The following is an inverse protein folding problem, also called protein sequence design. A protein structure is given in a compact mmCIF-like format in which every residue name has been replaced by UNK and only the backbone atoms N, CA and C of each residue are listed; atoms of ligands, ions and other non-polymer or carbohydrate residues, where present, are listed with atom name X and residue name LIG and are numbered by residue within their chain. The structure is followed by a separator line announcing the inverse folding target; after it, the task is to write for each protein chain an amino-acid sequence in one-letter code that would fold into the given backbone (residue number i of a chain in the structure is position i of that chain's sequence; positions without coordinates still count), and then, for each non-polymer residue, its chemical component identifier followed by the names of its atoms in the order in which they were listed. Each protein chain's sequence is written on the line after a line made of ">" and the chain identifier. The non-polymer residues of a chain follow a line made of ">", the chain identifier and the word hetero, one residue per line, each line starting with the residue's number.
data_IF_299153488172
#
_entry.id   IF_299153488172
#
_cell.length_a   1.000
_cell.length_b   1.000
_cell.length_c   1.000
_cell.angle_alpha   90.00
_cell.angle_beta   90.00
_cell.angle_gamma   90.00
#
_symmetry.space_group_name_H-M   'P 1'
#
loop_
_entity.id
_entity.type
_entity.pdbx_description
1 polymer ?
#
# COMPACT_ATOMS: atom_id res chain seq x y z
N UNK A 1 17.59 6.12 -29.69
CA UNK A 1 17.81 6.18 -28.59
C UNK A 1 16.79 4.86 -28.18
N UNK A 2 17.69 3.50 -28.22
CA UNK A 2 16.35 2.43 -27.64
C UNK A 2 16.74 2.16 -26.02
N UNK A 3 15.68 2.67 -25.45
CA UNK A 3 15.70 2.13 -23.73
C UNK A 3 15.34 1.17 -23.63
N UNK A 4 16.27 0.09 -22.74
CA UNK A 4 16.68 -0.69 -21.79
C UNK A 4 15.27 -0.96 -21.47
N UNK A 5 14.89 -2.75 -21.89
CA UNK A 5 13.35 -3.17 -21.24
C UNK A 5 13.22 -2.36 -19.53
N UNK A 6 12.40 -2.01 -19.21
CA UNK A 6 12.44 -1.91 -17.77
C UNK A 6 12.41 -3.08 -17.34
N UNK A 7 13.53 -2.94 -16.66
CA UNK A 7 13.45 -4.13 -15.31
C UNK A 7 11.96 -4.12 -14.39
N UNK A 8 11.20 -4.95 -14.60
CA UNK A 8 9.92 -4.99 -13.13
C UNK A 8 10.13 -5.81 -12.41
N UNK A 9 11.36 -6.41 -11.94
CA UNK A 9 11.44 -7.11 -10.79
C UNK A 9 10.64 -8.15 -10.85
N UNK A 10 10.77 -9.25 -9.55
CA UNK A 10 9.67 -9.86 -9.30
C UNK A 10 8.32 -9.19 -8.45
N UNK A 11 7.66 -9.42 -9.49
CA UNK A 11 6.05 -9.07 -9.67
C UNK A 11 5.66 -9.25 -7.83
N UNK A 12 6.08 -10.47 -7.25
CA UNK A 12 5.31 -11.30 -6.25
C UNK A 12 6.47 -10.56 -4.88
N UNK A 13 7.64 -10.24 -5.64
CA UNK A 13 8.40 -9.43 -4.33
C UNK A 13 7.76 -8.10 -3.75
N UNK A 14 7.44 -7.41 -5.05
CA UNK A 14 6.87 -5.99 -5.27
C UNK A 14 5.86 -5.78 -4.24
N UNK A 15 4.99 -7.03 -4.69
CA UNK A 15 3.76 -6.88 -3.73
C UNK A 15 3.72 -7.18 -2.31
N UNK A 16 4.22 -8.20 -2.11
CA UNK A 16 5.20 -8.29 -0.61
C UNK A 16 5.00 -7.15 0.37
N UNK A 17 6.65 -6.23 -0.64
CA UNK A 17 6.67 -4.97 -0.30
C UNK A 17 5.74 -4.41 0.11
N UNK A 18 4.56 -3.93 -1.25
CA UNK A 18 3.71 -2.98 -0.89
C UNK A 18 2.69 -3.97 0.35
N UNK A 19 2.68 -5.09 0.43
CA UNK A 19 1.05 -5.18 1.61
C UNK A 19 2.63 -5.05 3.31
N UNK A 20 3.23 -4.86 3.25
CA UNK A 20 3.83 -4.77 4.38
C UNK A 20 4.14 -3.46 4.51
N UNK A 21 4.66 -2.42 4.05
CA UNK A 21 4.73 -1.31 3.83
C UNK A 21 3.08 -0.57 4.08
N UNK A 22 1.75 -0.77 3.54
CA UNK A 22 0.68 -0.63 4.16
C UNK A 22 0.63 -0.60 5.33
N UNK A 23 0.68 -1.99 6.26
CA UNK A 23 0.68 -2.09 7.27
C UNK A 23 1.69 -1.35 8.00
N UNK A 24 2.72 -1.39 7.74
CA UNK A 24 3.56 -0.74 8.70
C UNK A 24 3.31 0.58 8.92
N UNK A 25 2.66 1.64 7.91
CA UNK A 25 2.18 2.92 7.81
C UNK A 25 0.73 3.10 8.47
N UNK A 26 0.23 2.04 8.25
CA UNK A 26 -1.12 2.02 9.21
C UNK A 26 -0.79 1.91 10.58
N UNK A 27 -0.20 1.04 11.28
CA UNK A 27 0.27 0.73 12.37
C UNK A 27 1.28 1.79 13.50
N UNK A 28 2.46 2.82 12.51
CA UNK A 28 2.98 4.05 12.76
C UNK A 28 1.63 5.16 13.14
N UNK A 29 0.35 5.13 12.04
CA UNK A 29 -0.69 6.07 12.40
C UNK A 29 -1.49 5.62 13.54
N UNK A 30 -0.94 4.88 14.13
CA UNK A 30 -1.83 4.16 15.75
C UNK A 30 -3.16 4.22 14.94
N UNK A 31 -3.60 3.44 13.71
CA UNK A 31 -4.66 2.87 13.27
C UNK A 31 -5.34 1.42 13.45
N UNK A 32 -5.84 0.92 13.94
CA UNK A 32 -6.40 -0.56 13.41
C UNK A 32 -6.96 -0.28 12.11
N UNK A 33 -7.22 -1.96 11.59
CA UNK A 33 -7.88 -2.17 10.58
C UNK A 33 -8.82 -1.08 10.29
N UNK A 34 -10.05 -1.47 11.39
CA UNK A 34 -11.55 -0.85 11.32
C UNK A 34 -11.09 0.27 11.54
N UNK A 35 -10.14 1.58 12.05
CA UNK A 35 -10.16 2.90 11.73
C UNK A 35 -9.62 3.20 10.74
N UNK A 36 -8.69 2.66 10.11
CA UNK A 36 -8.35 2.90 8.82
C UNK A 36 -9.45 2.75 7.42
N UNK A 37 -10.31 1.81 7.95
CA UNK A 37 -11.63 1.44 7.11
C UNK A 37 -12.63 2.54 6.62
N UNK A 38 -12.79 2.89 7.96
CA UNK A 38 -13.38 4.47 8.56
C UNK A 38 -12.91 5.85 7.47
N UNK A 39 -11.76 6.05 7.80
CA UNK A 39 -10.89 6.85 7.25
C UNK A 39 -10.98 6.69 5.77
N UNK A 40 -10.49 5.32 5.58
CA UNK A 40 -10.14 5.73 3.34
C UNK A 40 -11.61 5.11 3.01
N UNK A 41 -13.16 4.62 3.24
CA UNK A 41 -14.24 4.34 3.23
C UNK A 41 -13.78 2.96 2.26
N UNK A 42 -12.50 2.10 2.36
CA UNK A 42 -12.43 1.01 2.21
C UNK A 42 -13.29 -0.06 3.43
N UNK A 43 -13.63 -1.14 2.82
CA UNK A 43 -14.22 -2.28 4.07
C UNK A 43 -12.94 -2.85 4.51
N UNK A 44 -13.09 -2.99 5.86
CA UNK A 44 -12.12 -3.79 6.94
C UNK A 44 -11.71 -4.67 5.97
N UNK A 45 -12.72 -5.71 4.95
CA UNK A 45 -12.65 -7.20 4.61
C UNK A 45 -11.50 -7.05 3.70
N UNK A 46 -11.60 -5.75 2.92
CA UNK A 46 -10.25 -5.53 1.82
C UNK A 46 -9.19 -5.05 2.37
N UNK A 47 -9.12 -4.60 3.77
CA UNK A 47 -7.97 -3.96 4.52
C UNK A 47 -7.13 -5.24 5.02
N UNK A 48 -7.68 -6.22 5.15
CA UNK A 48 -7.11 -7.45 5.93
C UNK A 48 -6.46 -8.56 4.75
N UNK A 49 -7.83 -8.24 3.21
CA UNK A 49 -7.00 -9.19 2.13
C UNK A 49 -5.67 -8.57 1.85
N UNK A 50 -5.88 -7.33 1.74
CA UNK A 50 -4.72 -6.66 1.00
C UNK A 50 -3.57 -6.70 2.43
N UNK A 51 -3.71 -6.96 2.92
CA UNK A 51 -2.34 -6.84 4.15
C UNK A 51 -1.92 -8.40 3.98
N UNK A 52 -2.67 -9.24 3.86
CA UNK A 52 -2.39 -10.29 3.81
C UNK A 52 -1.97 -10.89 2.34
N UNK A 53 -1.76 -10.59 1.39
CA UNK A 53 -1.73 -10.70 0.22
C UNK A 53 -2.67 -11.68 -0.51
N UNK A 54 -3.58 -11.37 0.03
CA UNK A 54 -4.96 -12.49 -0.49
C UNK A 54 -5.87 -11.83 -1.78
N UNK A 55 -5.80 -10.27 -2.12
CA UNK A 55 -6.31 -9.46 -3.42
C UNK A 55 -5.13 -8.57 -4.10
N UNK A 56 -5.04 -8.40 -5.02
CA UNK A 56 -4.75 -6.93 -5.66
C UNK A 56 -5.56 -6.04 -5.69
N UNK A 57 -5.18 -4.97 -4.82
CA UNK A 57 -6.16 -3.44 -4.99
C UNK A 57 -6.34 -3.01 -6.13
N UNK A 58 -6.92 -2.01 -6.36
CA UNK A 58 -6.92 -0.96 -7.45
C UNK A 58 -5.82 -0.13 -7.32
N UNK A 59 -5.66 0.97 -8.14
CA UNK A 59 -4.86 2.22 -7.99
C UNK A 59 -5.57 3.12 -6.61
N UNK A 60 -6.98 3.01 -7.17
CA UNK A 60 -7.83 4.01 -6.26
C UNK A 60 -8.06 3.61 -4.91
N UNK A 61 -7.92 2.40 -5.24
CA UNK A 61 -8.39 1.54 -3.53
C UNK A 61 -6.32 1.71 -2.67
N UNK A 62 -5.63 1.81 -3.69
CA UNK A 62 -4.71 2.30 -2.98
C UNK A 62 -4.13 3.99 -2.36
N UNK A 63 -4.83 4.80 -3.36
CA UNK A 63 -4.92 6.13 -3.04
C UNK A 63 -5.81 6.44 -1.90
N UNK A 64 -6.97 5.90 -1.36
CA UNK A 64 -7.66 6.20 -0.55
C UNK A 64 -7.50 5.61 0.72
N UNK A 65 -5.91 4.49 0.88
CA UNK A 65 -5.52 4.47 2.20
C UNK A 65 -4.64 5.39 2.36
N UNK A 66 -3.76 5.55 1.29
CA UNK A 66 -2.67 6.46 1.85
C UNK A 66 -3.57 7.50 2.27
N UNK A 67 -4.43 8.06 1.17
CA UNK A 67 -5.05 8.91 2.40
C UNK A 67 -5.92 8.58 3.38
N UNK A 68 -6.32 7.45 3.89
CA UNK A 68 -7.16 7.66 5.00
C UNK A 68 -5.93 7.34 6.58
N UNK A 69 -4.50 6.88 5.94
CA UNK A 69 -3.48 6.92 6.64
C UNK A 69 -2.82 8.34 7.08
N UNK A 70 -2.94 8.84 5.89
CA UNK A 70 -2.50 10.31 6.05
C UNK A 70 -0.58 10.63 5.67
N UNK A 71 -0.35 9.47 4.45
CA UNK A 71 0.87 9.70 4.09
C UNK A 71 0.64 9.48 2.56
N UNK A 72 1.77 10.66 2.15
CA UNK A 72 2.12 10.31 0.28
C UNK A 72 1.87 8.85 -0.18
N UNK A 73 0.98 8.75 -1.32
CA UNK A 73 1.08 7.65 -1.83
C UNK A 73 2.51 6.28 -2.06
N UNK A 74 3.14 7.11 -2.65
CA UNK A 74 4.63 6.81 -3.16
C UNK A 74 5.23 5.95 -1.71
N UNK A 75 5.12 6.42 -0.73
CA UNK A 75 5.81 6.15 0.43
C UNK A 75 5.17 4.52 0.91
N UNK A 76 3.96 3.72 0.01
CA UNK A 76 3.48 2.33 0.06
C UNK A 76 4.90 1.66 -0.63
N UNK A 77 5.25 2.17 -1.74
CA UNK A 77 5.90 1.74 -2.39
C UNK A 77 7.65 1.85 -2.86
N UNK A 78 8.04 2.44 -1.64
CA UNK A 78 9.25 2.74 -1.60
C UNK A 78 9.45 2.67 0.12
N UNK A 79 11.08 1.95 0.46
CA UNK A 79 11.39 2.16 2.32
C UNK A 79 12.67 3.08 1.74
N UNK A 80 12.38 4.16 0.49
CA UNK A 80 13.73 5.11 0.51
C UNK A 80 13.06 6.70 1.21
N UNK A 81 14.00 7.28 2.06
CA UNK A 81 13.04 8.79 2.67
C UNK A 81 13.09 9.60 1.44
N UNK A 82 12.01 10.65 1.66
CA UNK A 82 11.73 11.99 1.11
C UNK A 82 12.98 12.50 0.85
N UNK A 83 13.74 12.43 -0.23
CA UNK A 83 14.93 13.37 -0.51
C UNK A 83 14.34 14.83 -1.14
#
# INVERSE_FOLDING_TARGET
>A
MSRAPVDIGDIDEEWEGFARRLKAARLAADLSQKQLAAKSGISQGMITSIESMATNPSLVTVMRLAAGIGVPVHQLFTDAPDI
#
